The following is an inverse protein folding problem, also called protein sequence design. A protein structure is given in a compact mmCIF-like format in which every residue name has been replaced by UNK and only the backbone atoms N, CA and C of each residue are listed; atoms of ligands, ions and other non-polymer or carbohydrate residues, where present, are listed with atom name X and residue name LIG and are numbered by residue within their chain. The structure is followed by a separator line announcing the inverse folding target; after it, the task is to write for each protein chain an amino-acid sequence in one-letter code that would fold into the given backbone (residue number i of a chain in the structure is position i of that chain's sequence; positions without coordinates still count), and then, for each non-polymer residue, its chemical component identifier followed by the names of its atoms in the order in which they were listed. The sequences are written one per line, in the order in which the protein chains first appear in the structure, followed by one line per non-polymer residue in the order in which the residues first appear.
data_IF_626188162901
#
_entry.id   IF_626188162901
#
_cell.length_a   1.000
_cell.length_b   1.000
_cell.length_c   1.000
_cell.angle_alpha   90.00
_cell.angle_beta   90.00
_cell.angle_gamma   90.00
#
_symmetry.space_group_name_H-M   'P 1'
#
loop_
_entity.id
_entity.type
_entity.pdbx_description
1 polymer ?
#
# COMPACT_ATOMS: atom_id res chain seq x y z
N UNK A 1 -1.28 -0.87 -27.65
CA UNK A 1 0.28 -0.49 -28.61
C UNK A 1 0.96 -2.08 -27.92
N UNK A 2 0.96 -3.30 -28.13
CA UNK A 2 2.18 -4.25 -27.49
C UNK A 2 3.46 -3.63 -27.96
N UNK A 3 4.24 -3.68 -27.11
CA UNK A 3 5.65 -3.20 -27.68
C UNK A 3 6.31 -4.41 -27.44
N UNK A 4 6.61 -4.99 -28.20
CA UNK A 4 7.94 -5.86 -28.60
C UNK A 4 8.74 -5.95 -28.20
N UNK A 5 9.00 -6.49 -27.00
CA UNK A 5 10.18 -6.49 -26.35
C UNK A 5 11.38 -7.31 -27.26
N UNK A 6 11.28 -7.54 -27.54
CA UNK A 6 12.72 -8.90 -28.66
C UNK A 6 13.17 -7.63 -29.12
N UNK A 7 12.19 -6.81 -30.20
CA UNK A 7 13.52 -5.76 -31.04
C UNK A 7 14.03 -4.39 -30.44
N UNK A 8 13.69 -4.69 -29.28
CA UNK A 8 14.34 -3.24 -28.07
C UNK A 8 15.62 -3.70 -27.68
N UNK A 9 16.80 -2.86 -27.87
CA UNK A 9 18.51 -2.78 -27.61
C UNK A 9 18.56 -3.52 -26.34
N UNK A 10 19.40 -3.61 -26.09
CA UNK A 10 20.34 -4.13 -23.83
C UNK A 10 20.04 -2.91 -23.41
N UNK A 11 19.83 -1.75 -23.86
CA UNK A 11 20.36 0.12 -23.35
C UNK A 11 19.00 0.18 -23.32
N UNK A 12 18.13 0.01 -23.84
CA UNK A 12 16.69 0.25 -24.25
C UNK A 12 15.82 0.01 -23.13
N UNK A 13 16.30 -2.05 -22.97
CA UNK A 13 15.93 -3.27 -22.21
C UNK A 13 16.46 -2.52 -20.82
N UNK A 14 17.53 -1.84 -20.36
CA UNK A 14 17.69 -1.49 -19.29
C UNK A 14 17.03 -0.26 -18.59
N UNK A 15 17.04 0.52 -19.26
CA UNK A 15 16.13 1.91 -19.19
C UNK A 15 14.93 1.48 -18.75
N UNK A 16 14.24 0.77 -20.06
CA UNK A 16 12.33 0.15 -19.38
C UNK A 16 12.44 -0.67 -18.02
N UNK A 17 13.62 -1.49 -17.57
CA UNK A 17 13.71 -1.94 -16.45
C UNK A 17 13.65 -1.29 -15.29
N UNK A 18 14.64 -0.16 -15.29
CA UNK A 18 14.58 0.96 -14.33
C UNK A 18 13.15 1.62 -14.16
N UNK A 19 12.96 2.56 -15.05
CA UNK A 19 11.39 2.88 -14.95
C UNK A 19 9.90 1.89 -14.66
N UNK A 20 9.74 0.82 -14.85
CA UNK A 20 9.49 -0.24 -14.61
C UNK A 20 9.65 -0.84 -12.90
N UNK A 21 10.46 -0.51 -12.65
CA UNK A 21 11.40 -0.79 -10.68
C UNK A 21 10.55 0.89 -10.33
N UNK A 22 11.05 1.54 -10.82
CA UNK A 22 10.22 3.40 -9.84
C UNK A 22 8.69 2.96 -9.77
N UNK A 23 8.09 2.75 -11.02
CA UNK A 23 6.84 2.64 -11.16
C UNK A 23 5.98 1.25 -9.86
N UNK A 24 7.17 0.56 -10.12
CA UNK A 24 6.11 -0.56 -8.82
C UNK A 24 6.77 -0.25 -8.00
N UNK A 25 7.95 0.56 -7.10
CA UNK A 25 8.10 0.83 -6.02
C UNK A 25 7.02 1.99 -5.48
N UNK A 26 6.48 2.95 -6.41
CA UNK A 26 5.42 3.81 -6.14
C UNK A 26 4.52 3.19 -5.66
N UNK A 27 3.77 2.43 -6.57
CA UNK A 27 2.53 1.78 -6.24
C UNK A 27 1.95 0.91 -5.06
N UNK A 28 3.51 0.43 -4.89
CA UNK A 28 3.51 -0.70 -3.71
C UNK A 28 3.38 0.35 -2.52
N UNK A 29 4.17 1.43 -2.55
CA UNK A 29 4.53 2.34 -1.28
C UNK A 29 2.88 3.24 -1.00
N UNK A 30 2.36 3.28 -2.59
CA UNK A 30 1.30 4.09 -2.50
C UNK A 30 -0.20 2.69 -1.98
N UNK A 31 -0.15 1.46 -1.91
CA UNK A 31 -0.86 0.57 -1.33
C UNK A 31 -0.66 0.59 0.23
N UNK A 32 1.31 0.80 0.39
CA UNK A 32 0.83 0.41 1.92
C UNK A 32 0.60 1.50 2.87
N UNK A 33 0.83 2.84 2.29
CA UNK A 33 0.15 4.12 2.95
C UNK A 33 -1.45 3.72 3.10
N UNK A 34 -2.15 3.67 2.06
CA UNK A 34 -3.67 3.10 2.00
C UNK A 34 -3.88 1.94 3.33
N UNK A 35 -3.35 1.33 2.95
CA UNK A 35 -3.29 -0.13 4.43
C UNK A 35 -2.90 0.37 5.88
N UNK A 36 -2.50 1.75 6.03
CA UNK A 36 -1.94 2.08 7.49
C UNK A 36 -3.23 2.74 7.79
N UNK A 37 -4.02 3.45 7.08
CA UNK A 37 -4.88 4.29 7.37
C UNK A 37 -6.14 3.47 7.64
N UNK A 38 -6.06 2.48 6.49
CA UNK A 38 -7.18 1.37 6.64
C UNK A 38 -7.30 0.94 8.44
N UNK A 39 -6.14 0.25 8.64
CA UNK A 39 -5.71 0.05 9.99
C UNK A 39 -5.75 0.66 10.63
N UNK A 40 -5.95 2.03 10.90
CA UNK A 40 -6.23 3.29 12.02
C UNK A 40 -7.40 3.21 12.01
N UNK A 41 -8.65 2.92 10.33
CA UNK A 41 -9.90 3.54 10.96
C UNK A 41 -10.78 1.49 11.41
N UNK A 42 -10.45 0.88 11.03
CA UNK A 42 -10.47 -0.24 11.66
C UNK A 42 -10.25 -0.50 13.08
N UNK A 43 -9.06 -0.56 13.94
CA UNK A 43 -8.68 -0.07 15.55
C UNK A 43 -9.63 1.10 15.96
N UNK A 44 -10.13 1.89 15.28
CA UNK A 44 -10.80 3.32 15.77
C UNK A 44 -11.91 2.58 15.75
N UNK A 45 -12.89 2.17 15.02
CA UNK A 45 -13.75 1.33 14.67
C UNK A 45 -14.30 -0.01 16.13
N UNK A 46 -12.89 -0.61 16.24
CA UNK A 46 -13.16 -1.74 17.30
C UNK A 46 -13.38 -1.05 18.75
N UNK A 47 -11.92 0.19 18.75
CA UNK A 47 -12.24 0.65 20.08
C UNK A 47 -13.67 1.28 20.61
N UNK A 48 -14.43 1.88 19.60
CA UNK A 48 -15.78 1.93 19.93
C UNK A 48 -16.74 1.02 20.65
N UNK A 49 -16.62 -0.41 20.18
CA UNK A 49 -17.17 -1.24 20.84
C UNK A 49 -16.73 -1.54 22.22
N UNK A 50 -15.45 -0.70 23.22
CA UNK A 50 -15.34 -0.39 24.56
C UNK A 50 -16.33 0.48 24.96
N UNK A 51 -17.21 1.25 24.15
CA UNK A 51 -18.15 1.66 24.76
C UNK A 51 -19.09 1.46 24.69
N UNK A 52 -19.81 1.25 26.12
CA UNK A 52 -20.94 0.70 26.06
C UNK A 52 -21.48 0.72 27.82
N UNK A 53 -22.62 0.98 27.84
CA UNK A 53 -23.27 1.29 29.34
C UNK A 53 -22.67 0.76 30.68
N UNK A 54 -21.72 -0.59 30.13
CA UNK A 54 -21.21 -0.87 32.04
C UNK A 54 -19.52 -0.83 31.73
N UNK A 55 -19.45 0.28 31.26
CA UNK A 55 -18.08 0.85 31.53
C UNK A 55 -17.98 2.47 31.87
N UNK A 56 -19.42 2.75 31.50
CA UNK A 56 -19.82 4.35 31.94
C UNK A 56 -19.25 4.11 33.40
N UNK A 57 -18.67 5.16 34.38
CA UNK A 57 -18.11 5.74 35.49
C UNK A 57 -16.72 4.95 35.38
N UNK A 58 -15.84 3.88 35.08
CA UNK A 58 -15.19 3.47 35.08
C UNK A 58 -13.81 4.07 34.85
N UNK A 59 -12.55 4.01 35.34
CA UNK A 59 -11.46 4.66 35.15
C UNK A 59 -10.40 4.02 34.07
N UNK A 60 -10.37 5.31 33.29
CA UNK A 60 -9.00 4.92 32.21
C UNK A 60 -8.22 5.40 32.18
N UNK A 61 -7.11 5.09 31.55
CA UNK A 61 -5.46 5.50 31.32
C UNK A 61 -5.91 6.22 29.98
N UNK A 62 -5.89 7.58 30.05
CA UNK A 62 -5.32 8.52 28.50
C UNK A 62 -4.23 8.58 28.56
N UNK A 63 -3.23 8.45 27.78
CA UNK A 63 -2.21 9.06 26.98
C UNK A 63 -1.72 10.52 27.36
N UNK A 64 -0.99 11.16 28.10
CA UNK A 64 -0.77 12.53 28.14
C UNK A 64 1.02 12.59 26.95
N UNK A 65 1.68 12.03 27.00
CA UNK A 65 2.57 11.66 25.99
C UNK A 65 3.04 10.42 25.49
N UNK A 66 3.99 10.85 25.00
CA UNK A 66 4.70 9.13 24.61
C UNK A 66 5.31 8.25 25.58
N UNK A 67 5.32 8.60 26.79
CA UNK A 67 6.17 8.01 28.30
C UNK A 67 4.93 7.93 29.64
N UNK A 68 3.70 9.13 29.45
CA UNK A 68 3.39 8.66 30.62
C UNK A 68 1.47 8.84 29.79
N UNK A 69 0.70 8.28 31.12
CA UNK A 69 -0.30 8.24 31.19
C UNK A 69 -1.00 8.79 32.57
N UNK A 70 -2.24 9.32 32.51
CA UNK A 70 -3.23 9.92 33.39
C UNK A 70 -4.49 9.20 33.58
N UNK A 71 -4.52 8.94 34.62
CA UNK A 71 -5.94 8.57 35.42
C UNK A 71 -7.64 9.55 35.13
N UNK A 72 -8.16 8.63 33.94
CA UNK A 72 -9.50 9.68 34.09
C UNK A 72 -10.45 8.40 34.22
N UNK A 73 -12.00 8.93 34.22
CA UNK A 73 -12.99 8.19 34.27
C UNK A 73 -14.02 8.63 33.26
N UNK A 74 -14.44 7.30 32.28
CA UNK A 74 -15.43 7.54 31.49
C UNK A 74 -16.95 7.90 31.49
N UNK A 75 -17.29 8.89 31.16
CA UNK A 75 -18.20 10.00 31.45
C UNK A 75 -19.09 9.80 30.27
N UNK A 76 -19.21 9.70 29.11
CA UNK A 76 -19.95 9.50 27.72
C UNK A 76 -19.53 8.88 26.91
N UNK A 77 -20.36 6.95 26.66
CA UNK A 77 -20.34 5.92 26.23
C UNK A 77 -21.42 6.47 24.92
N UNK A 78 -22.24 7.27 25.12
CA UNK A 78 -22.70 7.30 24.03
C UNK A 78 -22.50 8.65 22.48
N UNK A 79 -21.79 9.11 22.41
CA UNK A 79 -21.06 10.71 21.95
C UNK A 79 -19.86 10.21 21.87
N UNK A 80 -19.24 10.68 20.64
CA UNK A 80 -17.66 10.59 20.09
C UNK A 80 -17.35 11.82 19.38
N UNK A 81 -16.00 12.55 19.55
CA UNK A 81 -15.38 13.60 18.81
C UNK A 81 -14.89 12.90 17.63
N UNK A 82 -15.59 13.32 16.50
CA UNK A 82 -14.83 12.93 14.97
C UNK A 82 -14.39 13.55 14.22
N UNK A 83 -13.07 12.84 13.99
CA UNK A 83 -12.52 14.40 13.07
C UNK A 83 -13.15 14.10 11.41
N UNK A 84 -13.55 14.89 10.78
CA UNK A 84 -14.01 14.82 8.96
C UNK A 84 -13.08 15.09 8.53
N UNK A 85 -12.28 15.66 8.76
CA UNK A 85 -11.10 16.44 7.98
C UNK A 85 -10.89 17.77 7.70
N UNK A 86 -9.47 18.70 7.45
CA UNK A 86 -9.56 20.16 7.28
C UNK A 86 -9.57 21.10 8.98
N UNK A 87 -9.65 20.12 10.13
CA UNK A 87 -8.93 20.48 11.19
C UNK A 87 -10.44 20.82 11.87
N UNK A 88 -11.65 20.16 11.55
CA UNK A 88 -12.86 20.38 12.32
C UNK A 88 -13.43 18.81 12.19
N UNK A 89 -13.87 19.38 13.88
CA UNK A 89 -14.81 17.84 14.66
C UNK A 89 -15.79 17.75 14.53
N UNK A 90 -16.27 17.18 14.51
CA UNK A 90 -18.12 16.90 15.11
C UNK A 90 -18.26 15.97 15.98
N UNK A 91 -19.13 15.75 16.73
CA UNK A 91 -19.61 15.21 17.76
C UNK A 91 -21.07 14.59 16.90
N UNK A 92 -20.84 12.93 17.17
CA UNK A 92 -21.62 11.71 16.37
C UNK A 92 -21.81 10.76 17.64
N UNK A 93 -23.45 10.23 17.32
CA UNK A 93 -23.12 8.76 18.25
C UNK A 93 -22.08 7.81 17.74
N UNK A 94 -22.25 6.68 18.84
CA UNK A 94 -21.26 5.78 18.22
C UNK A 94 -21.87 4.73 17.06
N UNK A 95 -22.98 5.11 17.38
CA UNK A 95 -23.84 4.05 15.84
C UNK A 95 -22.73 4.67 14.58
N UNK A 96 -23.26 5.70 14.49
CA UNK A 96 -23.40 6.60 13.10
C UNK A 96 -21.72 6.62 13.13
N UNK A 97 -21.04 6.83 14.23
CA UNK A 97 -19.33 7.04 13.65
C UNK A 97 -18.86 5.83 13.48
N UNK A 98 -19.57 4.20 14.00
CA UNK A 98 -19.36 2.71 13.49
C UNK A 98 -19.47 2.96 11.74
N UNK A 99 -20.19 3.33 11.40
CA UNK A 99 -20.81 3.36 10.29
C UNK A 99 -20.30 4.26 9.36
N UNK A 100 -19.67 5.35 9.90
CA UNK A 100 -18.75 6.51 9.09
C UNK A 100 -16.95 5.72 8.98
N UNK A 101 -16.28 5.01 9.66
CA UNK A 101 -15.41 4.35 9.70
C UNK A 101 -15.54 3.53 8.75
N UNK A 102 -16.95 2.36 8.80
CA UNK A 102 -16.72 1.47 7.81
C UNK A 102 -16.88 2.32 6.16
N UNK A 103 -17.59 3.01 6.01
CA UNK A 103 -17.95 3.43 4.80
C UNK A 103 -16.41 4.02 4.32
N UNK A 104 -15.88 4.70 5.33
CA UNK A 104 -13.82 5.21 5.30
C UNK A 104 -13.24 3.89 4.81
N UNK A 105 -13.56 2.52 5.84
CA UNK A 105 -12.73 1.61 5.21
C UNK A 105 -13.16 1.02 3.78
N UNK A 106 -14.38 0.73 3.38
CA UNK A 106 -14.76 0.55 2.67
C UNK A 106 -14.21 1.46 1.39
N UNK A 107 -14.05 2.83 1.12
CA UNK A 107 -13.70 3.36 0.36
C UNK A 107 -12.13 3.30 -0.11
N UNK A 108 -11.26 2.99 1.31
CA UNK A 108 -10.10 2.76 1.36
C UNK A 108 -9.73 1.42 0.61
N UNK A 109 -10.58 0.33 1.14
CA UNK A 109 -10.21 -0.99 0.51
C UNK A 109 -10.71 -0.74 -1.24
N UNK A 110 -11.74 -0.22 -1.71
CA UNK A 110 -11.66 -0.06 -3.43
C UNK A 110 -10.66 0.98 -4.50
N UNK A 111 -9.96 1.87 -3.22
CA UNK A 111 -9.01 2.25 -3.74
C UNK A 111 -7.79 1.52 -4.15
N UNK A 112 -7.82 0.44 -3.15
CA UNK A 112 -6.53 -0.53 -3.20
C UNK A 112 -6.86 -1.21 -4.43
N UNK A 113 -8.00 -1.66 -4.47
CA UNK A 113 -8.24 -2.83 -5.35
C UNK A 113 -8.13 -1.99 -6.98
N UNK A 114 -8.46 -0.94 -6.72
CA UNK A 114 -8.15 -0.42 -8.31
C UNK A 114 -6.30 -0.03 -8.75
N UNK A 115 -5.99 0.29 -7.81
CA UNK A 115 -4.25 0.30 -7.79
C UNK A 115 -3.38 -1.27 -8.25
N UNK A 116 -4.20 -2.21 -7.39
CA UNK A 116 -3.44 -3.73 -7.41
C UNK A 116 -3.77 -4.20 -8.57
N UNK A 117 -4.60 -3.76 -9.77
CA UNK A 117 -4.36 -4.85 -11.05
C UNK A 117 -2.81 -4.07 -11.78
N UNK A 118 -3.12 -3.19 -11.81
CA UNK A 118 -2.24 -1.86 -12.49
C UNK A 118 -0.43 -2.05 -11.81
N UNK A 119 -0.60 -2.40 -10.55
CA UNK A 119 0.74 -2.99 -9.68
C UNK A 119 1.31 -4.44 -10.61
N UNK A 120 0.64 -5.46 -10.61
CA UNK A 120 0.36 -6.78 -10.70
C UNK A 120 0.54 -6.64 -12.34
N UNK A 121 0.06 -5.65 -13.55
CA UNK A 121 0.33 -5.74 -14.88
C UNK A 121 2.21 -5.14 -15.02
N UNK A 122 2.46 -4.16 -14.33
CA UNK A 122 3.86 -3.64 -14.45
C UNK A 122 4.78 -4.41 -13.34
N UNK A 123 4.30 -5.28 -13.04
CA UNK A 123 5.26 -6.67 -12.39
C UNK A 123 5.56 -7.59 -13.04
N UNK A 124 4.60 -8.38 -14.34
CA UNK A 124 4.60 -8.76 -15.13
C UNK A 124 5.45 -8.43 -16.09
N UNK A 125 5.17 -6.96 -16.57
CA UNK A 125 5.82 -6.03 -17.47
C UNK A 125 7.39 -6.48 -17.46
N UNK A 126 7.77 -6.18 -15.84
CA UNK A 126 9.33 -5.89 -15.42
C UNK A 126 9.94 -7.14 -15.83
N UNK A 127 8.79 -8.25 -15.17
CA UNK A 127 9.65 -9.52 -15.43
C UNK A 127 9.57 -10.24 -16.73
N UNK A 128 8.80 -9.80 -18.04
CA UNK A 128 8.77 -10.19 -19.04
C UNK A 128 10.19 -9.56 -19.68
N UNK A 129 10.19 -8.24 -19.81
CA UNK A 129 11.85 -7.30 -19.71
C UNK A 129 12.68 -8.23 -18.91
N UNK A 130 12.68 -8.71 -17.81
CA UNK A 130 14.25 -9.63 -17.45
C UNK A 130 14.49 -10.80 -17.93
N UNK A 131 13.48 -11.41 -18.60
CA UNK A 131 13.58 -12.31 -19.68
C UNK A 131 13.81 -12.10 -20.50
N UNK A 132 13.57 -11.50 -21.43
CA UNK A 132 13.94 -10.84 -22.99
C UNK A 132 15.37 -10.41 -22.63
N UNK A 133 16.36 -9.73 -21.70
CA UNK A 133 17.28 -9.09 -21.35
C UNK A 133 18.40 -10.18 -21.25
N UNK A 134 17.45 -11.02 -20.11
CA UNK A 134 18.50 -12.60 -20.17
C UNK A 134 18.86 -13.49 -21.21
N UNK A 135 17.74 -13.67 -22.20
CA UNK A 135 18.20 -13.97 -23.15
C UNK A 135 18.54 -13.78 -24.34
N UNK A 136 18.45 -12.30 -24.41
CA UNK A 136 19.64 -11.82 -25.29
C UNK A 136 21.28 -11.37 -24.54
N UNK A 137 21.45 -11.76 -23.61
CA UNK A 137 22.89 -11.65 -23.10
C UNK A 137 23.05 -13.08 -23.35
N UNK A 138 22.37 -14.24 -23.41
CA UNK A 138 22.75 -15.45 -23.56
C UNK A 138 23.43 -15.82 -25.05
N UNK A 139 22.64 -15.20 -25.80
CA UNK A 139 22.95 -14.91 -27.91
C UNK A 139 23.97 -14.21 -27.31
N UNK A 140 24.52 -13.56 -27.12
CA UNK A 140 25.80 -12.65 -27.12
C UNK A 140 26.59 -12.99 -27.00
N UNK A 141 27.01 -13.68 -25.93
CA UNK A 141 28.10 -15.07 -24.91
C UNK A 141 28.25 -16.06 -26.08
N UNK A 142 26.82 -16.63 -26.45
CA UNK A 142 26.97 -18.02 -27.25
C UNK A 142 27.76 -17.65 -28.70
N UNK A 143 27.79 -16.36 -28.78
CA UNK A 143 27.96 -15.83 -30.59
C UNK A 143 29.76 -15.93 -30.54
N UNK A 144 29.64 -15.07 -29.01
CA UNK A 144 31.63 -14.91 -28.63
C UNK A 144 32.25 -15.78 -28.51
N UNK A 145 31.39 -16.66 -28.38
CA UNK A 145 32.20 -18.26 -27.91
C UNK A 145 31.99 -19.18 -29.07
N UNK A 146 31.47 -19.11 -30.17
CA UNK A 146 31.91 -19.55 -31.42
C UNK A 146 32.45 -19.01 -32.37
N UNK A 147 32.76 -17.71 -32.41
CA UNK A 147 33.79 -17.40 -33.49
C UNK A 147 35.27 -17.01 -32.27
N UNK A 148 35.52 -17.53 -31.54
CA UNK A 148 36.90 -17.89 -31.00
C UNK A 148 37.65 -19.47 -30.90
N UNK A 149 36.96 -20.33 -31.14
CA UNK A 149 36.88 -21.53 -31.79
C UNK A 149 37.77 -22.10 -33.48
N UNK A 150 36.51 -20.55 -34.25
CA UNK A 150 36.34 -20.67 -35.96
C UNK A 150 37.84 -19.77 -35.95
N UNK A 151 38.55 -19.14 -35.07
CA UNK A 151 39.94 -18.03 -35.51
C UNK A 151 41.10 -19.07 -34.68
N UNK A 152 40.87 -20.43 -34.22
CA UNK A 152 41.78 -21.29 -33.83
C UNK A 152 42.32 -22.64 -34.56
N UNK A 153 41.52 -22.72 -35.77
CA UNK A 153 41.35 -24.28 -36.92
C UNK A 153 42.13 -23.72 -38.13
#
# INVERSE_FOLDING_TARGET
MAVNLTELSLPQLEGLKSQLEQETEFLTSSIGQLKVVQTKYVEAKESLSVLNKSNEGKELLVPLTSSMYVPGTLNDVEHVLVDVGTGYYVEKNVEDTKEFFRRKIDFLTKQIEKIQPALQEKHTMKQAVIEVMNMKLQQLHSQQTSQSSMTKA
#
